data_IF_386412330714
#
_entry.id   IF_386412330714
#
_cell.length_a   1.000
_cell.length_b   1.000
_cell.length_c   1.000
_cell.angle_alpha   90.00
_cell.angle_beta   90.00
_cell.angle_gamma   90.00
#
_symmetry.space_group_name_H-M   'P 1'
#
loop_
_entity.id
_entity.type
_entity.pdbx_description
1 polymer ?
#
# COMPACT_ATOMS: atom_id res chain seq x y z
N UNK A 1 -23.01 -17.64 5.21
CA UNK A 1 -22.57 -16.50 6.57
C UNK A 1 -22.07 -17.25 7.73
N UNK A 2 -22.12 -18.22 8.61
CA UNK A 2 -21.58 -18.64 9.53
C UNK A 2 -20.19 -18.65 9.42
N UNK A 3 -19.70 -19.30 8.41
CA UNK A 3 -18.27 -19.92 8.39
C UNK A 3 -17.57 -18.05 7.87
N UNK A 4 -18.28 -17.45 7.04
CA UNK A 4 -17.38 -16.35 7.19
C UNK A 4 -17.26 -15.31 8.11
N UNK A 5 -18.43 -15.65 9.53
CA UNK A 5 -17.96 -15.01 10.51
C UNK A 5 -17.05 -15.68 11.66
N UNK A 6 -16.91 -17.01 11.58
CA UNK A 6 -16.26 -17.59 12.28
C UNK A 6 -14.24 -17.21 11.48
N UNK A 7 -14.25 -17.03 10.35
CA UNK A 7 -13.48 -16.95 10.11
C UNK A 7 -12.74 -15.30 10.27
N UNK A 8 -13.53 -14.64 9.95
CA UNK A 8 -13.04 -13.24 9.95
C UNK A 8 -12.92 -13.42 11.80
N UNK A 9 -13.70 -13.93 12.47
CA UNK A 9 -13.32 -13.61 13.99
C UNK A 9 -12.16 -14.45 14.42
N UNK A 10 -11.75 -15.44 13.88
CA UNK A 10 -10.31 -16.58 13.69
C UNK A 10 -9.32 -15.84 13.42
N UNK A 11 -9.62 -15.48 11.88
CA UNK A 11 -8.21 -14.26 11.82
C UNK A 11 -8.07 -13.21 12.68
N UNK A 12 -8.91 -12.26 13.40
CA UNK A 12 -8.28 -11.35 14.02
C UNK A 12 -7.79 -11.72 15.18
N UNK A 13 -8.07 -13.05 15.68
CA UNK A 13 -7.54 -13.60 16.73
C UNK A 13 -6.29 -13.90 16.51
N UNK A 14 -6.17 -14.77 15.24
CA UNK A 14 -4.89 -15.69 15.20
C UNK A 14 -3.96 -13.89 14.61
N UNK A 15 -4.14 -13.12 14.18
CA UNK A 15 -3.64 -11.71 13.76
C UNK A 15 -2.91 -11.37 14.65
N UNK A 16 -3.64 -10.89 16.43
CA UNK A 16 -3.42 -10.47 17.63
C UNK A 16 -2.52 -11.46 18.52
N UNK A 17 -2.66 -12.72 18.55
CA UNK A 17 -1.86 -13.76 18.76
C UNK A 17 -0.49 -13.64 18.20
N UNK A 18 -0.50 -13.61 16.78
CA UNK A 18 0.61 -13.55 15.83
C UNK A 18 1.56 -12.08 16.49
N UNK A 19 1.07 -11.43 16.12
CA UNK A 19 1.41 -9.61 16.68
C UNK A 19 2.38 -9.90 18.30
N UNK A 20 1.41 -10.65 19.40
CA UNK A 20 2.05 -10.66 20.52
C UNK A 20 3.27 -11.27 20.56
N UNK A 21 3.34 -12.64 19.71
CA UNK A 21 4.74 -13.47 19.92
C UNK A 21 5.68 -12.45 19.13
N UNK A 22 5.27 -11.65 17.44
CA UNK A 22 6.46 -10.97 17.09
C UNK A 22 6.97 -9.82 17.81
N UNK A 23 5.81 -9.00 18.93
CA UNK A 23 6.95 -8.25 19.86
C UNK A 23 7.93 -9.24 20.49
N UNK A 24 7.82 -10.30 20.84
CA UNK A 24 9.04 -10.67 22.17
C UNK A 24 10.23 -10.90 20.53
N UNK A 25 10.04 -10.68 19.49
CA UNK A 25 11.35 -10.77 18.61
C UNK A 25 11.49 -9.49 17.88
N UNK A 26 10.75 -8.39 18.35
CA UNK A 26 10.78 -7.29 17.77
C UNK A 26 10.60 -6.86 16.39
N UNK A 27 9.52 -7.67 15.80
CA UNK A 27 9.34 -7.36 14.67
C UNK A 27 7.85 -6.40 14.09
N UNK A 28 7.59 -5.69 13.49
CA UNK A 28 6.41 -5.34 13.34
C UNK A 28 5.06 -6.16 13.18
N UNK A 29 4.01 -5.28 14.02
CA UNK A 29 2.83 -6.34 13.78
C UNK A 29 2.32 -6.63 12.32
N UNK A 30 2.29 -5.73 11.68
CA UNK A 30 2.29 -6.08 10.40
C UNK A 30 2.96 -7.57 9.62
N UNK A 31 4.06 -7.48 9.43
CA UNK A 31 4.64 -9.13 9.01
C UNK A 31 4.66 -10.09 9.86
N UNK A 32 3.66 -10.03 11.46
CA UNK A 32 3.11 -10.55 11.84
C UNK A 32 1.93 -11.21 11.63
N UNK A 33 1.09 -10.24 11.05
CA UNK A 33 -0.19 -10.28 10.36
C UNK A 33 -0.04 -10.89 8.97
N UNK A 34 0.50 -10.72 8.37
CA UNK A 34 0.51 -11.43 7.13
C UNK A 34 1.47 -13.19 7.06
N UNK A 35 1.99 -12.96 8.07
CA UNK A 35 2.44 -14.72 8.99
C UNK A 35 1.16 -15.25 8.86
N UNK A 36 0.28 -15.04 9.86
CA UNK A 36 -0.71 -14.84 10.59
C UNK A 36 -1.93 -15.56 9.28
N UNK A 37 -2.04 -14.84 8.03
CA UNK A 37 -2.78 -15.05 7.15
C UNK A 37 -2.24 -15.95 6.06
N UNK A 38 -0.72 -16.42 5.70
CA UNK A 38 0.14 -17.31 5.29
C UNK A 38 0.05 -18.70 5.72
N UNK A 39 -0.19 -18.92 7.27
CA UNK A 39 -0.84 -20.17 8.30
C UNK A 39 -2.18 -19.89 7.77
N UNK A 40 -2.49 -19.86 8.09
CA UNK A 40 -4.00 -19.71 7.83
C UNK A 40 -4.69 -19.74 6.32
N UNK A 41 -3.89 -19.81 5.17
CA UNK A 41 -3.86 -19.44 3.60
C UNK A 41 -4.31 -21.13 3.07
N UNK A 42 -5.23 -20.84 2.14
CA UNK A 42 -5.08 -22.77 1.24
C UNK A 42 -3.89 -23.43 1.53
N UNK A 43 -3.11 -22.67 1.17
CA UNK A 43 -1.49 -23.45 1.32
C UNK A 43 -1.16 -24.07 2.52
N UNK A 44 -1.03 -23.71 3.48
CA UNK A 44 -1.24 -24.20 4.80
C UNK A 44 -2.23 -25.08 5.50
N UNK A 45 -2.75 -24.31 6.47
CA UNK A 45 -3.68 -24.57 7.17
C UNK A 45 -5.06 -25.20 6.57
N UNK A 46 -5.29 -24.57 5.26
CA UNK A 46 -6.75 -24.56 4.62
C UNK A 46 -6.09 -26.16 3.67
N UNK A 47 -5.14 -26.54 3.37
CA UNK A 47 -4.41 -28.11 2.94
C UNK A 47 -5.11 -29.05 4.43
N UNK A 48 -5.18 -28.65 5.56
CA UNK A 48 -5.74 -29.61 6.24
C UNK A 48 -6.76 -30.05 6.76
N UNK A 49 -7.81 -29.70 5.66
CA UNK A 49 -9.28 -29.83 5.98
C UNK A 49 -9.86 -29.14 7.23
N UNK A 50 -9.38 -28.58 7.97
CA UNK A 50 -10.15 -27.53 8.69
C UNK A 50 -10.54 -26.67 8.62
N UNK A 51 -11.52 -26.43 7.47
CA UNK A 51 -11.71 -24.98 6.95
C UNK A 51 -13.72 -25.01 7.32
N UNK A 52 -13.88 -26.08 6.50
CA UNK A 52 -15.18 -26.64 7.08
C UNK A 52 -15.91 -26.28 8.60
N UNK A 53 -14.73 -25.84 9.51
CA UNK A 53 -14.64 -25.50 10.81
C UNK A 53 -14.56 -24.08 10.71
N UNK A 54 -13.89 -23.63 10.08
CA UNK A 54 -13.54 -21.69 9.91
C UNK A 54 -12.04 -21.79 10.28
N UNK A 55 -11.36 -22.87 10.39
CA UNK A 55 -9.84 -22.86 10.87
C UNK A 55 -9.53 -22.69 9.71
N UNK A 56 -9.12 -21.57 9.07
CA UNK A 56 -8.42 -21.60 8.05
C UNK A 56 -9.31 -21.33 6.72
N UNK A 57 -8.53 -20.58 5.68
CA UNK A 57 -9.41 -20.29 4.34
C UNK A 57 -8.77 -21.76 3.19
N UNK A 58 -10.01 -22.47 2.94
CA UNK A 58 -10.07 -23.82 2.03
C UNK A 58 -9.61 -23.56 1.11
N UNK A 59 -9.45 -22.68 -0.16
CA UNK A 59 -9.33 -21.95 -1.23
C UNK A 59 -9.36 -20.01 -1.46
N UNK A 60 -8.27 -20.00 -2.23
CA UNK A 60 -8.19 -18.81 -2.99
C UNK A 60 -9.61 -18.29 -3.66
N UNK A 61 -10.40 -18.61 -4.15
CA UNK A 61 -11.81 -18.05 -4.32
C UNK A 61 -12.38 -17.98 -2.63
N UNK A 62 -12.23 -18.74 -2.03
CA UNK A 62 -13.00 -18.10 -0.87
C UNK A 62 -12.09 -16.90 0.27
N UNK A 63 -10.68 -16.89 0.14
CA UNK A 63 -10.04 -15.49 0.02
C UNK A 63 -10.63 -14.16 -0.38
N UNK A 64 -10.87 -14.43 -1.97
CA UNK A 64 -11.33 -13.15 -3.00
C UNK A 64 -12.94 -12.66 -2.54
N UNK A 65 -13.34 -13.72 -2.42
CA UNK A 65 -15.05 -13.50 -1.22
C UNK A 65 -15.10 -12.44 -0.51
N UNK A 66 -13.55 -12.49 0.66
CA UNK A 66 -13.17 -11.45 1.47
C UNK A 66 -13.35 -10.00 0.48
N UNK A 67 -12.98 -9.95 -0.34
CA UNK A 67 -12.38 -8.37 -1.24
C UNK A 67 -12.84 -7.17 -0.52
N UNK A 68 -14.16 -7.27 -0.39
CA UNK A 68 -14.76 -5.93 -0.17
C UNK A 68 -14.33 -5.28 1.47
N UNK A 69 -13.36 -6.52 2.34
CA UNK A 69 -12.93 -5.92 3.79
C UNK A 69 -11.15 -5.07 3.21
N UNK A 70 -10.88 -6.21 2.62
CA UNK A 70 -9.63 -5.25 1.82
C UNK A 70 -9.88 -4.12 0.86
N UNK A 71 -11.14 -3.74 -0.06
CA UNK A 71 -11.35 -2.63 -0.29
C UNK A 71 -11.72 -1.44 0.58
N UNK A 72 -12.28 -1.56 1.81
CA UNK A 72 -12.71 -1.09 2.85
C UNK A 72 -11.53 -0.45 3.44
N UNK A 73 -10.84 -1.35 3.71
CA UNK A 73 -9.21 -1.12 4.43
C UNK A 73 -8.38 -0.06 4.18
N UNK A 74 -8.27 -0.43 2.50
CA UNK A 74 -7.51 0.45 1.72
C UNK A 74 -8.26 2.13 1.47
N UNK A 75 -9.65 2.13 1.95
CA UNK A 75 -9.96 3.53 1.71
C UNK A 75 -9.68 4.09 3.32
N UNK A 76 -10.16 2.97 3.97
CA UNK A 76 -9.69 3.94 5.53
C UNK A 76 -8.00 4.29 5.47
N UNK A 77 -7.00 3.71 5.43
CA UNK A 77 -6.14 3.75 4.99
C UNK A 77 -5.47 4.74 4.34
N UNK A 78 -6.20 5.13 3.14
CA UNK A 78 -5.94 6.35 2.22
C UNK A 78 -6.63 7.27 2.47
N UNK A 79 -7.53 7.34 3.30
CA UNK A 79 -8.48 8.40 3.98
C UNK A 79 -7.43 8.92 4.77
N UNK A 80 -6.75 8.21 6.08
CA UNK A 80 -5.81 8.53 6.60
C UNK A 80 -4.83 9.03 6.27
N UNK A 81 -3.85 8.57 5.35
CA UNK A 81 -2.84 9.02 4.96
C UNK A 81 -3.09 10.41 3.84
N UNK A 82 -4.33 11.03 3.64
CA UNK A 82 -4.91 11.96 3.39
C UNK A 82 -4.51 13.29 3.89
N UNK A 83 -4.60 12.99 5.34
CA UNK A 83 -3.90 13.72 6.33
C UNK A 83 -2.56 14.40 6.61
N UNK A 84 -2.03 13.74 6.14
CA UNK A 84 -0.51 14.32 5.73
C UNK A 84 -0.28 14.95 5.01
N UNK A 85 -1.51 15.55 4.19
CA UNK A 85 -1.39 16.46 2.75
C UNK A 85 -1.67 17.46 3.66
N UNK A 86 -1.36 18.42 4.67
CA UNK A 86 -1.76 19.76 5.34
C UNK A 86 -1.49 20.35 4.39
N UNK A 87 -1.75 21.54 4.33
CA UNK A 87 -1.14 23.14 3.42
C UNK A 87 0.22 23.39 3.95
N UNK A 88 -0.04 23.35 5.53
CA UNK A 88 0.95 23.46 6.25
C UNK A 88 2.62 22.67 6.13
N UNK A 89 2.26 21.77 6.03
CA UNK A 89 3.13 20.30 5.64
C UNK A 89 3.82 20.70 3.83
N UNK A 90 2.39 20.80 3.18
CA UNK A 90 2.78 20.73 1.79
C UNK A 90 3.78 22.34 1.30
N UNK A 91 3.73 23.52 2.24
CA UNK A 91 4.18 24.59 1.87
C UNK A 91 5.55 24.39 2.20
N UNK A 92 6.04 24.07 2.96
CA UNK A 92 7.44 23.11 3.58
C UNK A 92 7.98 22.43 2.81
N UNK A 93 7.38 21.14 2.15
CA UNK A 93 8.43 20.18 1.88
C UNK A 93 7.12 19.57 0.50
N UNK A 94 6.48 20.15 -0.12
CA UNK A 94 5.45 19.64 -1.19
C UNK A 94 6.16 19.55 -2.44
N UNK A 95 7.14 20.80 -3.13
CA UNK A 95 8.07 20.30 -3.71
C UNK A 95 8.89 19.41 -4.05
N UNK A 96 9.76 18.96 -3.24
CA UNK A 96 10.75 17.94 -2.65
C UNK A 96 10.12 16.86 -2.84
N UNK A 97 8.50 16.41 -2.44
CA UNK A 97 7.92 15.47 -2.28
C UNK A 97 7.44 14.87 -3.62
N UNK A 98 6.80 15.82 -4.37
CA UNK A 98 6.47 15.94 -6.01
C UNK A 98 7.79 15.45 -6.47
N UNK A 99 8.34 15.99 -6.53
CA UNK A 99 9.72 15.64 -7.31
C UNK A 99 10.45 14.38 -6.99
N UNK A 100 10.43 13.74 -5.96
CA UNK A 100 11.63 12.88 -4.98
C UNK A 100 9.84 12.00 -5.72
N UNK A 101 9.30 11.84 -5.06
CA UNK A 101 8.08 10.79 -5.77
C UNK A 101 8.27 10.53 -7.41
N UNK A 102 8.07 11.57 -8.15
CA UNK A 102 8.07 11.16 -9.85
C UNK A 102 9.70 10.74 -9.97
N UNK A 103 10.95 11.25 -10.13
CA UNK A 103 12.12 10.84 -10.10
C UNK A 103 12.63 9.16 -9.24
N UNK A 104 12.13 9.47 -8.63
CA UNK A 104 12.24 7.78 -7.99
C UNK A 104 11.44 6.73 -8.71
N UNK A 105 10.03 6.86 -8.83
CA UNK A 105 9.33 6.12 -9.66
C UNK A 105 9.84 5.97 -11.11
N UNK A 106 10.09 7.09 -12.15
CA UNK A 106 10.48 6.79 -12.99
C UNK A 106 12.32 5.83 -13.16
N UNK A 107 12.79 6.56 -12.26
CA UNK A 107 14.48 5.80 -12.22
C UNK A 107 14.35 4.31 -12.01
N UNK A 108 13.35 4.15 -10.68
CA UNK A 108 12.92 2.06 -10.74
C UNK A 108 12.64 1.96 -11.77
N UNK A 109 11.58 2.28 -12.80
CA UNK A 109 11.07 1.51 -13.53
C UNK A 109 12.04 1.30 -14.83
N UNK A 110 12.49 2.37 -15.08
CA UNK A 110 13.98 2.13 -16.34
C UNK A 110 14.83 1.28 -15.51
N UNK A 111 15.37 1.23 -14.39
CA UNK A 111 16.33 0.08 -13.97
C UNK A 111 15.58 -1.12 -14.33
N UNK A 112 14.59 -1.12 -13.66
CA UNK A 112 14.23 -2.62 -14.08
C UNK A 112 13.67 -2.86 -15.40
N UNK A 113 13.23 -2.06 -16.76
CA UNK A 113 13.04 -2.57 -17.55
C UNK A 113 14.83 -2.68 -18.49
N UNK A 114 15.60 -1.77 -18.09
CA UNK A 114 16.92 -2.10 -18.17
C UNK A 114 17.92 -3.71 -18.06
N UNK A 115 17.06 -4.03 -16.86
CA UNK A 115 17.38 -5.40 -16.21
C UNK A 115 16.42 -6.49 -17.05
N UNK A 116 15.54 -6.23 -17.07
CA UNK A 116 14.19 -7.47 -17.63
C UNK A 116 14.62 -7.35 -19.08
N UNK A 117 14.74 -5.94 -19.60
CA UNK A 117 14.59 -6.10 -21.27
C UNK A 117 16.40 -6.85 -21.28
N UNK A 118 17.70 -6.54 -20.75
CA UNK A 118 18.81 -7.34 -21.02
C UNK A 118 18.23 -8.96 -20.44
N UNK A 119 17.48 -9.15 -19.55
CA UNK A 119 17.08 -10.81 -19.71
C UNK A 119 16.67 -11.40 -20.74
N UNK A 120 15.29 -10.44 -21.74
CA UNK A 120 14.78 -11.18 -22.50
C UNK A 120 15.70 -11.12 -23.83
N UNK A 121 16.79 -10.29 -23.49
CA UNK A 121 17.76 -10.82 -25.07
C UNK A 121 18.83 -11.76 -24.78
N UNK A 122 19.03 -11.88 -23.28
CA UNK A 122 19.78 -13.33 -23.47
C UNK A 122 19.07 -14.28 -23.25
N UNK A 123 17.41 -14.35 -23.33
CA UNK A 123 17.19 -15.70 -22.77
C UNK A 123 15.62 -14.95 -23.33
N UNK A 124 15.54 -14.97 -24.61
CA UNK A 124 14.12 -14.58 -25.14
C UNK A 124 12.57 -15.84 -24.98
N UNK A 125 13.41 -16.91 -24.50
CA UNK A 125 12.67 -18.08 -24.04
C UNK A 125 11.79 -18.05 -22.96
N UNK A 126 12.50 -17.04 -21.62
CA UNK A 126 11.69 -17.14 -20.77
C UNK A 126 10.67 -15.68 -20.60
N UNK A 127 11.05 -14.65 -20.79
CA UNK A 127 10.32 -13.34 -20.89
C UNK A 127 10.60 -12.43 -21.82
N UNK A 128 9.07 -12.05 -22.20
CA UNK A 128 8.88 -11.90 -23.43
C UNK A 128 9.11 -10.11 -23.38
N UNK A 129 9.40 -9.20 -24.14
CA UNK A 129 9.71 -7.45 -24.24
C UNK A 129 8.59 -6.86 -23.66
N UNK A 130 7.04 -7.26 -23.76
CA UNK A 130 5.77 -6.37 -23.65
C UNK A 130 5.95 -7.11 -22.48
N UNK A 131 6.11 -8.36 -21.22
CA UNK A 131 6.30 -8.66 -19.83
C UNK A 131 7.40 -7.95 -19.23
N UNK A 132 8.34 -7.75 -19.90
CA UNK A 132 9.99 -6.66 -19.17
C UNK A 132 9.03 -5.56 -18.81
N UNK A 133 8.94 -4.77 -19.46
CA UNK A 133 8.10 -3.41 -19.40
C UNK A 133 6.98 -3.25 -18.92
N UNK A 134 6.25 -3.92 -18.90
CA UNK A 134 5.27 -4.12 -18.29
C UNK A 134 5.32 -4.03 -16.97
N UNK A 135 6.33 -5.34 -16.61
CA UNK A 135 7.03 -5.55 -14.87
C UNK A 135 7.88 -4.09 -14.17
N UNK A 136 8.96 -3.28 -15.42
CA UNK A 136 9.35 -2.38 -14.70
C UNK A 136 8.34 -1.22 -14.60
N UNK A 137 7.39 -1.14 -15.11
CA UNK A 137 6.09 0.02 -14.36
C UNK A 137 5.75 -0.48 -13.33
N UNK A 138 4.85 -1.71 -13.04
CA UNK A 138 5.00 -2.25 -11.66
C UNK A 138 5.58 -2.47 -10.36
N UNK A 139 6.82 -2.31 -10.99
CA UNK A 139 7.84 -1.99 -10.06
C UNK A 139 7.69 -0.51 -9.63
N UNK A 140 7.54 0.38 -10.28
CA UNK A 140 6.76 1.94 -9.52
C UNK A 140 6.58 1.84 -7.87
N UNK A 141 5.59 1.08 -8.02
CA UNK A 141 4.24 0.79 -6.66
C UNK A 141 5.21 0.68 -5.53
N UNK A 142 4.56 1.83 -4.80
CA UNK A 142 5.24 1.37 -2.95
C UNK A 142 3.59 0.75 -2.41
N UNK A 143 3.55 0.15 -1.51
CA UNK A 143 2.90 -0.26 -0.49
C UNK A 143 1.93 0.91 0.56
N UNK A 144 1.76 1.43 0.62
CA UNK A 144 0.86 2.56 1.33
C UNK A 144 0.51 2.30 3.14
N UNK A 145 0.18 0.91 3.23
CA UNK A 145 -0.32 0.01 3.98
C UNK A 145 0.60 -0.14 4.90
N UNK A 146 1.26 -0.66 4.29
CA UNK A 146 1.88 -1.70 5.43
C UNK A 146 3.52 -0.54 6.25
N UNK A 147 3.67 0.77 4.76
CA UNK A 147 4.57 2.11 5.49
C UNK A 147 3.83 2.60 6.92
N UNK A 148 2.62 2.86 6.06
CA UNK A 148 1.67 4.11 7.70
C UNK A 148 1.59 2.94 8.82
N UNK A 149 1.35 1.96 8.43
CA UNK A 149 1.31 0.87 9.87
C UNK A 149 2.68 0.90 11.05
N UNK A 150 3.81 0.70 9.94
CA UNK A 150 5.23 0.46 10.75
C UNK A 150 5.24 2.10 11.62
N UNK A 151 5.01 3.00 10.58
CA UNK A 151 5.06 4.76 11.20
C UNK A 151 4.31 4.78 12.52
N UNK A 152 2.74 4.53 12.54
CA UNK A 152 1.87 4.42 13.57
C UNK A 152 2.01 3.68 14.85
N UNK A 153 2.54 2.24 14.39
CA UNK A 153 2.91 0.83 15.42
C UNK A 153 4.29 1.41 16.18
N UNK A 154 4.95 2.73 15.68
CA UNK A 154 6.26 2.85 16.10
C UNK A 154 6.23 4.41 16.72
N UNK A 155 5.69 5.41 16.12
CA UNK A 155 4.76 6.28 16.44
C UNK A 155 6.05 7.43 15.68
N UNK A 156 6.87 7.10 14.57
CA UNK A 156 7.85 7.84 14.17
C UNK A 156 7.42 9.06 13.71
N UNK A 157 8.13 9.66 13.76
CA UNK A 157 7.47 11.13 13.29
C UNK A 157 9.16 12.21 13.25
N UNK A 158 9.34 12.35 12.05
CA UNK A 158 10.47 13.86 11.41
C UNK A 158 9.92 14.16 10.39
N UNK A 159 11.01 14.46 9.73
CA UNK A 159 11.07 15.28 8.34
C UNK A 159 11.21 13.71 7.82
N UNK A 160 12.33 12.66 7.76
CA UNK A 160 11.97 11.54 6.94
C UNK A 160 10.80 10.56 6.52
N UNK A 161 9.91 10.63 7.48
CA UNK A 161 8.51 10.23 7.98
C UNK A 161 7.55 10.82 7.21
N UNK A 162 7.30 12.11 7.54
CA UNK A 162 6.61 13.12 6.25
C UNK A 162 6.99 13.17 4.79
N UNK A 163 8.50 13.35 4.62
CA UNK A 163 8.53 13.40 3.27
C UNK A 163 8.32 11.98 2.52
N UNK A 164 8.31 10.54 3.72
CA UNK A 164 8.02 9.14 3.06
C UNK A 164 6.55 8.85 2.65
N UNK A 165 5.72 9.95 3.54
CA UNK A 165 4.41 9.30 3.98
C UNK A 165 3.81 10.44 1.98
N UNK A 166 3.94 11.79 1.98
CA UNK A 166 3.68 12.44 0.98
C UNK A 166 4.23 11.62 -0.32
N UNK A 167 5.94 10.98 -0.45
CA UNK A 167 5.93 10.29 -1.29
C UNK A 167 5.19 8.94 -2.01
N UNK A 168 4.95 8.10 -0.88
CA UNK A 168 4.16 7.06 -1.04
C UNK A 168 2.55 7.36 -1.62
N UNK A 169 2.38 8.60 -1.40
CA UNK A 169 0.80 8.67 -1.90
C UNK A 169 0.82 9.14 -3.14
N UNK A 170 2.23 10.09 -3.51
CA UNK A 170 2.47 10.27 -5.06
C UNK A 170 2.54 9.25 -5.77
N UNK A 171 3.18 8.57 -5.20
CA UNK A 171 3.47 6.85 -5.96
C UNK A 171 3.02 6.06 -6.98
N UNK A 172 1.28 6.36 -5.97
CA UNK A 172 -0.15 6.01 -6.68
C UNK A 172 -0.21 6.19 -7.83
N UNK A 173 -0.74 7.42 -8.06
CA UNK A 173 -0.48 8.36 -9.48
C UNK A 173 0.29 8.68 -10.14
N UNK A 174 1.88 8.37 -9.90
CA UNK A 174 2.26 8.08 -10.62
C UNK A 174 3.13 6.73 -11.61
N UNK A 175 3.02 5.75 -10.43
CA UNK A 175 2.79 4.39 -10.99
C UNK A 175 1.60 3.77 -11.47
N UNK A 176 0.10 4.46 -11.93
CA UNK A 176 -0.75 4.83 -12.52
C UNK A 176 -0.12 4.79 -14.10
N UNK A 177 0.14 5.90 -13.60
CA UNK A 177 0.52 6.69 -15.44
C UNK A 177 1.61 6.05 -15.77
N UNK A 178 2.39 5.59 -15.33
CA UNK A 178 3.89 4.10 -16.26
C UNK A 178 3.39 3.79 -16.32
N UNK A 179 2.56 2.43 -15.25
CA UNK A 179 2.02 1.41 -16.11
C UNK A 179 1.00 1.45 -17.42
N UNK A 180 0.16 2.63 -17.06
CA UNK A 180 -0.68 2.35 -18.61
C UNK A 180 -0.01 3.19 -19.86
N UNK A 181 1.12 3.88 -19.38
CA UNK A 181 1.88 4.30 -20.35
C UNK A 181 2.79 2.51 -21.21
N UNK A 182 3.28 1.99 -19.93
CA UNK A 182 4.16 0.74 -20.33
C UNK A 182 3.47 -0.24 -20.93
N UNK A 183 2.28 -0.32 -20.24
CA UNK A 183 1.17 -1.55 -20.87
C UNK A 183 0.48 -1.35 -21.92
N UNK A 184 0.32 -0.23 -22.66
CA UNK A 184 -0.65 0.23 -23.57
C UNK A 184 0.97 0.08 -24.78
N UNK A 185 2.23 0.40 -24.53
CA UNK A 185 3.13 -0.19 -25.53
C UNK A 185 3.11 -1.76 -25.60
N UNK A 186 3.44 -2.11 -24.28
CA UNK A 186 3.69 -3.97 -24.19
C UNK A 186 2.42 -4.08 -25.26
N UNK A 187 0.99 -3.73 -24.97
CA UNK A 187 -0.19 -4.20 -25.88
C UNK A 187 0.11 -4.16 -27.59
N UNK A 188 0.66 -2.95 -27.70
CA UNK A 188 1.34 -2.58 -29.53
C UNK A 188 1.98 -3.32 -30.04
N UNK A 189 3.19 -3.68 -28.79
CA UNK A 189 4.31 -5.01 -29.60
C UNK A 189 3.63 -5.88 -29.36
N UNK A 190 2.19 -6.44 -29.13
CA UNK A 190 1.83 -7.48 -29.23
C UNK A 190 0.89 -7.82 -30.66
N UNK A 191 0.04 -6.59 -30.15
CA UNK A 191 -1.06 -6.66 -31.45
C UNK A 191 -0.93 -5.77 -32.70
N UNK A 192 0.23 -5.38 -32.61
CA UNK A 192 0.60 -3.99 -33.85
C UNK A 192 -0.32 -2.92 -33.92
N UNK A 193 -1.20 -1.79 -33.19
CA UNK A 193 -1.78 -1.40 -32.69
C UNK A 193 -1.85 -0.78 -32.03
N UNK A 194 -1.23 1.19 -31.91
CA UNK A 194 -1.01 2.24 -30.65
C UNK A 194 -2.27 2.34 -30.51
N UNK A 195 -2.80 2.44 -29.14
CA UNK A 195 -3.92 3.22 -29.00
C UNK A 195 -3.45 4.45 -28.23
N UNK A 196 -3.34 5.46 -28.34
CA UNK A 196 -2.72 6.89 -28.00
C UNK A 196 -3.87 7.08 -26.78
N UNK A 197 -4.98 6.91 -26.58
CA UNK A 197 -5.98 7.58 -26.28
C UNK A 197 -6.08 6.49 -24.62
N UNK A 198 -5.85 5.15 -24.62
CA UNK A 198 -5.74 4.32 -23.81
C UNK A 198 -4.68 5.06 -22.94
N UNK A 199 -3.28 4.80 -23.61
CA UNK A 199 -1.61 5.62 -23.39
C UNK A 199 -2.11 6.26 -22.21
N UNK A 200 -2.78 7.47 -23.02
CA UNK A 200 -2.10 8.79 -22.61
C UNK A 200 -3.64 9.36 -21.35
N UNK A 201 -4.57 9.34 -21.84
CA UNK A 201 -5.60 10.10 -21.73
C UNK A 201 -6.74 9.14 -20.57
N UNK A 202 -6.52 8.44 -20.79
CA UNK A 202 -7.44 7.18 -19.69
C UNK A 202 -6.84 7.79 -18.30
N UNK A 203 -5.85 8.00 -17.98
CA UNK A 203 -5.45 7.72 -16.46
C UNK A 203 -4.95 8.93 -16.60
N UNK A 204 -4.83 10.30 -17.19
CA UNK A 204 -5.22 11.57 -16.48
C UNK A 204 -6.66 12.18 -16.11
N UNK A 205 -7.70 10.82 -16.98
CA UNK A 205 -9.20 11.07 -16.52
C UNK A 205 -9.34 10.61 -15.35
N UNK A 206 -8.61 9.18 -14.99
CA UNK A 206 -8.97 8.48 -14.11
C UNK A 206 -8.25 9.39 -12.70
N UNK A 207 -7.15 9.82 -12.83
CA UNK A 207 -6.87 10.97 -11.74
C UNK A 207 -7.74 11.90 -11.57
N UNK A 208 -8.04 12.95 -12.74
CA UNK A 208 -8.59 14.35 -12.11
C UNK A 208 -9.47 14.16 -11.77
N UNK A 209 -10.82 13.04 -12.19
CA UNK A 209 -11.70 12.14 -11.38
C UNK A 209 -11.92 11.88 -10.17
N UNK A 210 -11.04 11.47 -9.79
CA UNK A 210 -10.25 10.27 -8.46
C UNK A 210 -10.36 11.58 -7.56
N UNK A 211 -9.80 12.77 -8.05
CA UNK A 211 -9.35 13.92 -7.29
C UNK A 211 -10.85 14.79 -6.70
N UNK A 212 -10.84 14.91 -8.06
CA UNK A 212 -12.45 15.75 -7.98
C UNK A 212 -13.15 15.31 -7.55
N UNK A 213 -13.63 13.92 -7.23
CA UNK A 213 -14.66 13.04 -6.60
C UNK A 213 -14.56 13.16 -5.39
N UNK A 214 -13.06 12.49 -4.94
CA UNK A 214 -12.63 13.19 -3.36
C UNK A 214 -12.58 14.35 -2.60
N UNK A 215 -12.50 15.50 -3.34
CA UNK A 215 -12.58 16.82 -2.95
C UNK A 215 -13.90 17.06 -2.78
N UNK A 216 -15.15 16.88 -3.90
CA UNK A 216 -16.46 16.95 -3.42
C UNK A 216 -16.58 16.27 -2.21
N UNK A 217 -16.47 15.02 -2.10
CA UNK A 217 -16.64 14.35 -0.96
C UNK A 217 -15.94 14.69 0.27
N UNK A 218 -15.01 14.99 0.70
CA UNK A 218 -14.42 15.87 1.43
C UNK A 218 -15.08 17.07 1.55
N UNK A 219 -15.54 17.77 1.05
CA UNK A 219 -16.34 19.17 0.81
C UNK A 219 -17.97 19.08 1.92
N UNK A 220 -18.57 18.19 0.85
CA UNK A 220 -19.72 17.27 1.65
C UNK A 220 -19.33 16.78 2.83
N UNK A 221 -18.48 15.99 3.57
CA UNK A 221 -18.54 15.85 4.21
C UNK A 221 -17.91 16.69 6.11
N UNK A 222 -17.15 17.77 5.37
CA UNK A 222 -17.23 18.99 6.42
C UNK A 222 -18.34 19.67 6.59
N UNK A 223 -19.06 20.06 5.54
CA UNK A 223 -20.46 20.30 5.62
C UNK A 223 -21.41 20.17 6.63
N UNK A 224 -21.70 18.35 6.04
CA UNK A 224 -22.48 17.94 7.18
C UNK A 224 -21.93 17.84 8.78
N UNK A 225 -20.60 17.64 9.01
CA UNK A 225 -20.44 17.74 10.31
C UNK A 225 -20.59 18.62 11.07
N UNK A 226 -20.25 19.66 10.61
CA UNK A 226 -21.42 21.31 11.24
C UNK A 226 -22.38 20.59 12.02
N UNK A 227 -23.50 20.23 11.66
CA UNK A 227 -24.72 19.39 11.74
C UNK A 227 -24.61 18.61 12.87
N UNK A 228 -23.68 17.85 13.48
CA UNK A 228 -23.50 16.94 14.50
C UNK A 228 -22.21 17.83 15.49
N UNK A 229 -23.02 17.88 16.93
CA UNK A 229 -22.36 18.23 18.01
C UNK A 229 -21.63 17.17 18.68
N UNK A 230 -22.35 15.64 18.86
CA UNK A 230 -21.47 14.76 19.10
C UNK A 230 -20.50 13.92 18.70
N UNK A 231 -19.33 13.98 19.41
CA UNK A 231 -17.87 13.25 18.72
C UNK A 231 -18.52 11.70 18.22
N UNK A 232 -19.58 10.75 18.80
CA UNK A 232 -19.62 9.22 18.35
C UNK A 232 -20.19 9.53 16.67
N UNK A 233 -21.48 11.05 16.84
CA UNK A 233 -22.19 11.14 15.21
C UNK A 233 -21.09 11.19 14.28
N UNK A 234 -20.07 12.04 14.61
CA UNK A 234 -19.25 12.63 13.90
C UNK A 234 -18.25 11.72 13.13
N UNK A 235 -17.86 10.94 14.07
CA UNK A 235 -16.94 9.44 13.91
C UNK A 235 -18.16 9.03 13.03
N UNK A 236 -19.43 8.35 13.14
CA UNK A 236 -19.89 7.29 12.58
C UNK A 236 -20.29 8.42 10.85
N UNK A 237 -20.19 9.61 10.66
CA UNK A 237 -19.87 10.03 9.79
C UNK A 237 -19.17 10.17 8.77
N UNK A 238 -18.19 10.26 9.65
CA UNK A 238 -16.35 9.83 8.72
C UNK A 238 -16.76 8.91 8.19
N UNK A 239 -16.93 6.97 8.78
CA UNK A 239 -16.99 6.17 8.89
C UNK A 239 -17.91 6.23 7.26
N UNK A 240 -19.01 6.71 7.26
CA UNK A 240 -20.41 6.67 6.07
C UNK A 240 -19.96 7.03 5.05
N UNK A 241 -18.49 8.11 5.12
CA UNK A 241 -18.27 9.08 3.35
C UNK A 241 -17.11 8.06 3.53
N UNK A 242 -16.17 7.33 4.30
CA UNK A 242 -15.11 6.38 3.47
C UNK A 242 -15.74 5.02 2.85
N UNK A 243 -16.57 4.60 3.65
CA UNK A 243 -17.80 3.91 2.68
C UNK A 243 -18.15 3.96 1.73
N UNK A 244 -18.58 5.50 1.91
CA UNK A 244 -19.42 5.50 0.23
C UNK A 244 -18.60 6.11 -1.07
N UNK A 245 -16.95 6.91 -0.48
CA UNK A 245 -16.13 6.61 -1.41
C UNK A 245 -15.46 5.51 -2.02
N UNK A 246 -15.44 4.86 -1.13
CA UNK A 246 -14.89 3.10 -1.15
C UNK A 246 -16.35 3.16 -2.62
N UNK A 247 -17.30 3.01 -2.48
CA UNK A 247 -18.41 2.19 -3.14
C UNK A 247 -18.52 3.07 -4.40
N UNK A 248 -18.28 4.52 -4.51
CA UNK A 248 -18.01 5.32 -5.49
C UNK A 248 -16.90 4.74 -6.45
N UNK A 249 -15.68 4.56 -5.88
CA UNK A 249 -14.46 4.43 -6.64
C UNK A 249 -14.89 2.99 -7.14
N UNK A 250 -15.74 2.14 -7.17
CA UNK A 250 -16.03 0.91 -7.38
C UNK A 250 -16.86 1.37 -8.97
N UNK A 251 -17.18 2.21 -9.37
CA UNK A 251 -17.70 2.59 -10.60
C UNK A 251 -17.58 3.20 -11.28
N UNK A 252 -17.43 2.61 -12.60
CA UNK A 252 -16.65 2.29 -14.14
C UNK A 252 -17.73 2.65 -14.75
N UNK A 253 -17.16 3.68 -16.21
CA UNK A 253 -18.32 3.96 -16.85
C UNK A 253 -17.72 4.40 -18.25
N UNK A 254 -18.49 4.16 -19.49
CA UNK A 254 -17.52 4.81 -20.87
C UNK A 254 -18.49 6.30 -21.28
N UNK A 255 -17.63 6.91 -21.77
CA UNK A 255 -17.67 8.28 -22.51
C UNK A 255 -17.09 7.73 -24.03
N UNK A 256 -17.61 7.42 -24.60
CA UNK A 256 -17.16 7.28 -26.07
C UNK A 256 -16.08 6.20 -25.84
N UNK A 257 -15.33 6.72 -26.61
CA UNK A 257 -14.09 5.95 -26.39
C UNK A 257 -13.38 5.38 -25.39
N UNK A 258 -13.53 6.70 -24.26
CA UNK A 258 -12.69 6.58 -23.19
C UNK A 258 -13.25 5.58 -22.09
N UNK A 259 -12.39 4.79 -21.38
CA UNK A 259 -12.77 4.35 -20.29
C UNK A 259 -13.08 5.00 -18.93
N UNK A 260 -13.90 5.38 -18.30
CA UNK A 260 -13.51 6.30 -16.97
C UNK A 260 -13.61 5.48 -15.84
N UNK A 261 -12.40 5.25 -15.39
CA UNK A 261 -12.84 4.71 -13.77
C UNK A 261 -12.25 5.45 -12.77
N UNK A 262 -12.25 5.28 -11.41
CA UNK A 262 -11.97 6.20 -10.21
C UNK A 262 -10.82 5.36 -9.76
N UNK A 263 -9.50 5.83 -9.25
CA UNK A 263 -8.42 5.55 -8.13
C UNK A 263 -9.32 5.27 -6.72
N UNK A 264 -9.34 4.24 -6.04
CA UNK A 264 -9.88 3.92 -4.51
C UNK A 264 -8.68 4.93 -3.80
N UNK A 265 -8.10 4.59 -3.80
CA UNK A 265 -6.49 5.10 -2.85
C UNK A 265 -6.69 7.22 -3.27
N UNK A 266 -6.81 7.35 -4.33
CA UNK A 266 -6.94 8.86 -4.52
C UNK A 266 -8.08 9.40 -4.46
N UNK A 267 -9.19 8.69 -4.34
CA UNK A 267 -10.72 9.21 -4.19
C UNK A 267 -10.53 9.23 -2.65
N UNK A 268 -9.79 7.97 -2.17
CA UNK A 268 -10.29 8.50 -0.21
C UNK A 268 -9.42 9.45 0.57
N UNK A 269 -7.78 9.49 -0.40
CA UNK A 269 -6.92 10.49 0.21
C UNK A 269 -7.67 11.42 -0.30
N UNK A 270 -7.57 11.91 -1.08
CA UNK A 270 -8.17 13.31 -1.36
C UNK A 270 -9.49 13.75 -0.42
N UNK A 271 -10.28 12.32 -0.45
CA UNK A 271 -11.83 13.21 0.65
C UNK A 271 -10.52 13.55 2.03
N UNK A 272 -9.78 12.88 2.71
CA UNK A 272 -8.90 13.05 3.67
C UNK A 272 -8.29 14.36 3.65
N UNK A 273 -7.89 14.51 2.11
CA UNK A 273 -6.54 15.71 2.28
C UNK A 273 -7.67 16.89 2.18
N UNK A 274 -8.74 17.34 1.69
CA UNK A 274 -9.67 18.12 1.92
C UNK A 274 -10.62 18.21 3.29
N UNK A 275 -10.74 17.41 3.84
CA UNK A 275 -11.17 17.22 5.18
C UNK A 275 -10.08 18.14 6.58
N UNK A 276 -9.26 17.36 6.35
CA UNK A 276 -8.24 17.91 6.97
C UNK A 276 -7.65 19.21 6.98
N UNK A 277 -7.35 19.80 6.16
CA UNK A 277 -7.11 21.37 5.40
C UNK A 277 -8.75 21.83 6.15
N UNK A 278 -9.78 22.06 6.13
CA UNK A 278 -11.18 22.46 6.21
C UNK A 278 -11.61 22.32 7.93
N UNK A 279 -11.53 21.33 7.92
CA UNK A 279 -12.26 20.64 9.64
C UNK A 279 -11.59 21.62 10.60
N UNK A 280 -11.65 21.94 11.65
CA UNK A 280 -10.66 22.39 12.21
C UNK A 280 -10.96 21.49 13.33
N UNK A 281 -11.64 20.75 13.64
CA UNK A 281 -11.59 19.13 14.99
C UNK A 281 -10.79 18.41 14.08
N UNK A 282 -10.80 17.84 12.83
CA UNK A 282 -10.35 16.57 12.11
C UNK A 282 -9.05 15.80 12.79
N UNK A 283 -7.88 16.34 13.33
CA UNK A 283 -7.31 16.00 14.43
C UNK A 283 -7.49 15.18 15.21
N UNK A 284 -8.70 15.74 15.91
CA UNK A 284 -9.33 14.90 17.00
C UNK A 284 -10.10 13.32 16.10
N UNK A 285 -10.77 13.45 15.02
CA UNK A 285 -11.30 12.62 14.49
C UNK A 285 -11.35 11.79 13.54
N UNK A 286 -9.80 12.14 13.55
CA UNK A 286 -8.58 11.31 12.61
C UNK A 286 -7.65 10.29 13.86
N UNK A 287 -7.50 10.81 15.06
CA UNK A 287 -6.86 10.19 16.24
C UNK A 287 -8.16 8.31 16.61
N UNK A 288 -9.60 9.05 16.51
CA UNK A 288 -10.40 8.70 16.91
C UNK A 288 -11.03 7.36 15.22
N UNK A 289 -10.79 7.66 14.60
CA UNK A 289 -10.72 7.00 13.28
C UNK A 289 -9.95 6.07 13.36
N UNK A 290 -8.75 6.32 13.51
CA UNK A 290 -7.57 5.54 12.96
C UNK A 290 -7.60 4.30 14.54
N UNK A 291 -8.29 4.17 15.67
CA UNK A 291 -8.88 3.27 16.99
C UNK A 291 -9.62 2.27 16.61
N UNK A 292 -10.94 3.22 15.52
CA UNK A 292 -11.67 2.50 15.12
C UNK A 292 -11.60 1.52 13.78
N UNK A 293 -10.73 1.49 12.83
CA UNK A 293 -10.50 1.44 12.02
C UNK A 293 -9.04 0.07 12.28
N UNK A 294 -8.62 -0.27 13.19
CA UNK A 294 -8.01 -0.80 13.72
C UNK A 294 -7.44 -2.57 13.61
N UNK A 295 -9.15 -3.21 13.95
CA UNK A 295 -9.48 -4.12 13.70
C UNK A 295 -9.59 -4.34 11.64
N UNK A 296 -9.99 -3.66 11.66
CA UNK A 296 -10.30 -3.94 9.78
C UNK A 296 -8.99 -3.85 9.07
N UNK A 297 -7.58 -3.12 9.69
CA UNK A 297 -6.41 -2.98 9.25
C UNK A 297 -5.68 -4.57 9.81
N UNK A 298 -6.13 -5.07 10.39
CA UNK A 298 -5.49 -6.92 11.15
C UNK A 298 -6.07 -7.27 9.89
N UNK A 299 -7.27 -7.61 9.63
CA UNK A 299 -7.89 -8.40 8.78
C UNK A 299 -7.65 -8.26 7.46
N UNK A 300 -7.65 -6.67 7.05
CA UNK A 300 -6.69 -6.57 5.85
C UNK A 300 -5.38 -7.24 5.69
N UNK A 301 -4.40 -7.10 6.54
CA UNK A 301 -3.26 -7.62 6.41
C UNK A 301 -3.06 -9.04 6.43
N UNK A 302 -4.17 -9.86 7.35
CA UNK A 302 -4.62 -11.62 7.88
C UNK A 302 -4.70 -11.95 6.20
N UNK A 303 -5.49 -10.95 5.44
CA UNK A 303 -6.16 -11.81 4.37
C UNK A 303 -4.80 -11.08 2.75
N UNK A 304 -4.56 -10.35 2.89
CA UNK A 304 -3.28 -10.17 1.93
C UNK A 304 -2.06 -11.42 2.53
N UNK A 305 -1.85 -11.78 3.92
CA UNK A 305 -0.90 -12.95 3.68
C UNK A 305 -1.94 -14.35 3.32
N UNK A 306 -2.91 -14.62 3.37
CA UNK A 306 -3.33 -15.54 3.04
C UNK A 306 -4.29 -15.78 1.35
N UNK A 307 -3.77 -14.77 0.90
CA UNK A 307 -3.92 -14.80 -0.66
C UNK A 307 -2.41 -15.12 -0.77
N UNK A 308 -1.43 -14.67 -0.47
CA UNK A 308 -0.03 -15.11 -0.91
C UNK A 308 0.44 -17.10 -1.23
N UNK A 309 0.59 -17.03 -2.81
CA UNK A 309 0.77 -18.58 -3.35
C UNK A 309 1.96 -19.02 -3.34
N UNK A 310 2.29 -19.80 -2.15
CA UNK A 310 3.39 -20.46 -2.17
C UNK A 310 3.70 -21.64 -2.70
N UNK A 311 3.10 -21.94 -3.70
CA UNK A 311 3.55 -22.71 -4.74
C UNK A 311 4.14 -22.44 -6.39
N UNK A 312 4.38 -21.16 -6.10
CA UNK A 312 5.12 -20.16 -6.70
C UNK A 312 6.36 -20.27 -6.94
N UNK A 313 6.75 -20.69 -5.59
CA UNK A 313 8.11 -20.67 -5.37
C UNK A 313 8.48 -22.20 -6.00
N UNK A 314 7.93 -23.13 -6.46
CA UNK A 314 8.58 -24.44 -6.64
C UNK A 314 8.70 -24.14 -8.60
N UNK A 315 8.49 -22.71 -8.94
CA UNK A 315 8.64 -22.71 -10.54
C UNK A 315 10.25 -22.07 -10.55
N UNK A 316 10.95 -22.53 -11.33
CA UNK A 316 12.36 -21.85 -11.21
C UNK A 316 12.27 -20.86 -12.05
N UNK A 317 11.76 -20.65 -12.91
CA UNK A 317 11.57 -19.30 -13.77
C UNK A 317 11.37 -18.25 -12.94
N UNK A 318 9.97 -18.61 -12.56
CA UNK A 318 9.59 -17.50 -11.34
C UNK A 318 10.14 -16.67 -10.57
N UNK A 319 11.13 -18.21 -10.29
CA UNK A 319 12.10 -17.03 -9.23
C UNK A 319 13.18 -16.75 -9.76
N UNK A 320 13.67 -17.18 -10.77
CA UNK A 320 15.18 -16.17 -11.73
C UNK A 320 14.64 -14.79 -11.94
N UNK A 321 13.21 -14.90 -12.72
CA UNK A 321 12.79 -13.48 -13.12
C UNK A 321 12.51 -12.60 -11.89
N UNK A 322 11.64 -13.04 -10.69
CA UNK A 322 11.41 -12.63 -10.03
C UNK A 322 12.63 -11.88 -8.80
N UNK A 323 13.75 -12.71 -8.90
CA UNK A 323 14.97 -12.39 -8.26
C UNK A 323 15.55 -10.95 -9.16
N UNK A 324 15.17 -11.01 -10.27
CA UNK A 324 16.31 -9.97 -11.35
C UNK A 324 15.14 -8.95 -10.47
N UNK A 325 13.88 -8.73 -10.53
CA UNK A 325 12.69 -8.48 -10.42
C UNK A 325 13.34 -7.24 -9.37
N UNK A 326 13.29 -8.12 -7.57
CA UNK A 326 13.63 -7.76 -6.56
C UNK A 326 14.66 -7.21 -6.45
N UNK A 327 15.77 -7.93 -6.90
CA UNK A 327 17.46 -6.73 -7.27
C UNK A 327 17.10 -5.47 -7.61
N UNK A 328 16.71 -5.48 -8.95
CA UNK A 328 16.54 -4.27 -9.89
C UNK A 328 15.73 -3.11 -9.17
N UNK A 329 14.36 -3.70 -8.66
CA UNK A 329 13.35 -2.81 -8.10
C UNK A 329 14.20 -2.43 -6.62
N UNK A 330 14.94 -2.85 -5.80
CA UNK A 330 15.34 -2.47 -5.02
C UNK A 330 16.65 -1.50 -5.23
N UNK A 331 17.45 -1.67 -6.18
CA UNK A 331 18.30 -0.85 -6.75
C UNK A 331 18.03 0.25 -7.16
N UNK A 332 16.87 0.51 -8.01
CA UNK A 332 16.07 1.46 -8.61
C UNK A 332 15.56 2.68 -7.04
N UNK A 333 14.74 1.82 -6.81
CA UNK A 333 13.84 2.71 -5.50
C UNK A 333 15.17 3.33 -4.40
N UNK A 334 16.22 2.47 -4.15
CA UNK A 334 17.03 3.14 -3.03
C UNK A 334 18.16 4.26 -3.86
N UNK A 335 18.27 4.13 -5.13
CA UNK A 335 19.37 4.84 -6.15
C UNK A 335 18.65 6.19 -6.35
N UNK A 336 16.98 5.93 -7.11
CA UNK A 336 16.20 6.59 -7.62
C UNK A 336 15.90 7.64 -6.60
N UNK A 337 15.85 6.62 -4.99
CA UNK A 337 15.38 7.75 -4.02
C UNK A 337 16.62 8.74 -3.62
N UNK A 338 17.65 8.34 -3.60
CA UNK A 338 18.95 8.99 -3.23
C UNK A 338 19.44 9.84 -4.15
N UNK A 339 19.49 9.75 -5.67
CA UNK A 339 19.18 10.87 -6.69
C UNK A 339 18.34 12.27 -6.17
N UNK A 340 17.45 11.93 -6.71
CA UNK A 340 16.39 12.38 -6.32
C UNK A 340 16.31 13.30 -4.98
N UNK A 341 16.47 12.92 -3.83
CA UNK A 341 17.08 13.61 -2.42
C UNK A 341 17.92 14.25 -2.52
N UNK A 342 18.55 14.26 -3.48
CA UNK A 342 20.18 14.97 -3.16
C UNK A 342 19.90 15.99 -4.20
N UNK A 343 19.05 16.05 -5.26
CA UNK A 343 18.53 16.99 -6.35
C UNK A 343 17.92 17.92 -5.70
N UNK A 344 16.85 17.85 -4.73
CA UNK A 344 16.74 17.97 -4.02
C UNK A 344 16.76 19.31 -2.63
N UNK A 345 18.26 18.55 -2.46
CA UNK A 345 19.19 18.61 -1.73
C UNK A 345 17.90 18.58 0.13
N UNK A 346 17.99 17.08 -0.29
CA UNK A 346 17.57 16.33 1.66
C UNK A 346 18.40 16.51 2.24
N UNK A 347 18.09 16.17 3.39
CA UNK A 347 19.17 16.17 4.28
C UNK A 347 19.83 14.86 4.06
N UNK A 348 21.15 14.69 4.93
CA UNK A 348 21.78 13.14 3.94
C UNK A 348 20.83 11.97 5.12
N UNK A 349 20.53 12.14 5.90
CA UNK A 349 19.46 10.98 6.53
C UNK A 349 18.32 10.61 5.71
N UNK A 350 17.51 11.57 4.81
CA UNK A 350 16.40 11.38 4.12
C UNK A 350 16.83 10.66 2.84
N UNK A 351 18.42 11.22 2.54
CA UNK A 351 18.77 10.28 0.82
C UNK A 351 19.57 8.65 1.10
N UNK A 352 19.98 8.66 2.12
CA UNK A 352 20.40 7.27 3.23
C UNK A 352 18.92 6.29 3.09
N UNK A 353 18.47 6.88 3.81
CA UNK A 353 16.68 5.94 4.31
C UNK A 353 16.08 5.67 3.48
N UNK A 354 15.25 6.89 2.76
CA UNK A 354 14.10 6.54 2.31
C UNK A 354 13.73 5.73 0.94
N UNK A 355 14.64 5.61 0.39
CA UNK A 355 14.51 4.56 -0.56
C UNK A 355 14.34 3.04 0.11
N UNK A 356 15.30 2.95 1.22
CA UNK A 356 14.80 1.55 1.63
C UNK A 356 13.45 1.80 2.38
N UNK A 357 12.71 2.75 3.03
CA UNK A 357 11.21 2.66 3.49
C UNK A 357 10.31 2.48 2.65
N UNK A 358 10.50 2.72 1.24
CA UNK A 358 10.16 2.78 -0.13
C UNK A 358 9.97 1.27 -0.78
N UNK A 359 10.50 0.52 -0.42
CA UNK A 359 10.51 -1.42 -0.56
C UNK A 359 9.34 -1.93 -0.27
N UNK A 360 8.24 -1.65 0.57
CA UNK A 360 7.18 -2.71 0.25
C UNK A 360 6.43 -2.42 -0.78
N UNK A 361 6.09 -3.44 -1.46
CA UNK A 361 5.16 -3.41 -2.39
C UNK A 361 3.77 -4.41 -2.27
N UNK A 362 2.72 -4.00 -2.82
CA UNK A 362 1.53 -5.06 -2.20
C UNK A 362 0.08 -4.68 -3.38
N UNK A 363 -1.00 -4.19 -2.63
CA UNK A 363 -2.31 -3.95 -3.28
C UNK A 363 -2.06 -3.57 -4.63
N UNK A 364 -1.65 -2.22 -5.33
CA UNK A 364 -2.10 -1.72 -6.12
C UNK A 364 -0.80 -2.30 -6.97
N UNK A 365 0.19 -2.91 -7.20
CA UNK A 365 0.80 -3.89 -7.61
C UNK A 365 0.06 -4.83 -8.75
N UNK A 366 -0.60 -5.37 -7.04
CA UNK A 366 -1.39 -6.70 -7.81
C UNK A 366 -2.54 -6.10 -8.61
N UNK A 367 -3.07 -4.92 -8.24
CA UNK A 367 -4.09 -4.64 -9.40
C UNK A 367 -3.47 -4.69 -10.80
N UNK A 368 -2.16 -3.74 -11.06
CA UNK A 368 -1.86 -3.80 -12.41
C UNK A 368 -1.46 -5.22 -12.75
N UNK A 369 -0.97 -6.01 -12.05
CA UNK A 369 -0.83 -7.28 -12.76
C UNK A 369 -1.37 -8.20 -12.57
N UNK A 370 -3.00 -7.60 -12.31
CA UNK A 370 -3.97 -8.49 -12.57
C UNK A 370 -4.31 -8.11 -14.22
N UNK A 371 -4.35 -6.69 -13.75
CA UNK A 371 -4.80 -6.31 -15.74
C UNK A 371 -3.36 -6.34 -16.67
N UNK A 372 -2.51 -6.53 -15.91
CA UNK A 372 -1.52 -7.13 -17.49
C UNK A 372 -1.53 -9.24 -17.85
N UNK A 373 -2.65 -9.33 -17.12
CA UNK A 373 -2.94 -10.97 -17.33
C UNK A 373 -3.62 -10.90 -18.74
N UNK A 374 -3.88 -9.81 -19.48
CA UNK A 374 -4.67 -9.75 -20.49
C UNK A 374 -3.35 -9.70 -21.68
N UNK A 375 -2.20 -9.83 -21.31
CA UNK A 375 -0.93 -9.87 -21.96
C UNK A 375 -0.85 -11.79 -22.31
N UNK A 376 0.10 -12.12 -23.24
CA UNK A 376 0.60 -13.32 -23.64
C UNK A 376 1.11 -14.41 -23.03
N UNK A 377 2.01 -13.84 -22.24
CA UNK A 377 2.44 -14.34 -21.10
C UNK A 377 1.92 -13.57 -19.48
N UNK A 378 0.95 -12.89 -19.52
CA UNK A 378 0.52 -12.56 -18.77
C UNK A 378 0.54 -13.04 -17.25
N UNK A 379 0.16 -14.53 -17.14
CA UNK A 379 0.43 -15.34 -15.62
C UNK A 379 1.62 -15.17 -15.29
N UNK A 380 2.98 -15.27 -16.26
CA UNK A 380 4.18 -15.04 -15.42
C UNK A 380 4.11 -13.62 -15.01
N UNK A 381 3.49 -12.53 -15.38
CA UNK A 381 4.13 -11.40 -15.11
C UNK A 381 3.67 -11.40 -13.85
N UNK A 382 1.80 -11.93 -13.60
CA UNK A 382 1.24 -11.71 -12.22
C UNK A 382 2.48 -12.74 -11.19
N UNK A 383 2.39 -13.86 -11.98
CA UNK A 383 3.00 -14.68 -10.83
C UNK A 383 4.75 -14.25 -10.23
N UNK A 384 5.32 -13.31 -10.88
CA UNK A 384 6.85 -12.84 -10.77
C UNK A 384 6.10 -11.28 -9.59
N UNK A 385 4.91 -10.78 -9.75
CA UNK A 385 4.77 -10.05 -8.92
C UNK A 385 4.26 -10.49 -7.94
N UNK A 386 3.37 -11.06 -7.73
CA UNK A 386 3.26 -12.10 -6.44
C UNK A 386 4.21 -12.81 -5.34
N UNK A 387 5.37 -13.23 -6.26
CA UNK A 387 6.46 -13.63 -5.72
C UNK A 387 7.17 -12.25 -4.71
N UNK A 388 7.50 -11.47 -5.77
CA UNK A 388 8.34 -9.64 -5.18
C UNK A 388 7.01 -9.49 -3.99
N UNK A 389 5.88 -9.54 -4.23
CA UNK A 389 5.01 -9.04 -2.94
C UNK A 389 5.46 -9.75 -1.17
N UNK A 390 5.35 -10.86 -1.99
CA UNK A 390 5.18 -12.12 -0.85
C UNK A 390 6.81 -11.46 0.02
N UNK A 391 8.01 -11.86 -0.85
CA UNK A 391 9.17 -10.84 -0.26
C UNK A 391 8.92 -9.87 0.60
N UNK A 392 8.56 -8.81 -0.33
CA UNK A 392 7.98 -7.34 0.14
C UNK A 392 7.45 -6.81 1.27
N UNK A 393 6.34 -7.83 1.33
CA UNK A 393 6.04 -7.78 2.64
C UNK A 393 6.34 -8.18 4.27
N UNK A 394 7.01 -9.23 3.70
CA UNK A 394 7.95 -9.77 4.99
C UNK A 394 8.57 -9.55 5.08
N UNK A 395 9.68 -8.97 4.37
CA UNK A 395 10.67 -8.24 5.08
C UNK A 395 10.83 -7.01 5.10
N UNK A 396 10.03 -5.98 4.23
CA UNK A 396 9.42 -4.48 4.04
C UNK A 396 9.34 -4.00 5.21
N UNK A 397 8.19 -4.24 5.97
CA UNK A 397 8.05 -3.44 6.92
C UNK A 397 9.33 -3.60 7.98
N UNK A 398 10.25 -4.52 7.97
CA UNK A 398 11.25 -4.55 9.23
C UNK A 398 12.34 -3.53 8.37
N UNK A 399 13.03 -3.62 6.79
CA UNK A 399 13.57 -2.59 6.62
C UNK A 399 12.86 -1.22 6.94
N UNK A 400 11.52 -1.09 6.85
CA UNK A 400 11.05 0.52 7.31
C UNK A 400 11.49 0.58 8.34
N UNK A 401 10.99 -0.36 9.83
CA UNK A 401 11.51 0.27 10.43
C UNK A 401 12.92 0.52 11.52
N UNK A 402 13.85 -0.18 10.59
CA UNK A 402 15.47 -0.48 11.19
C UNK A 402 15.87 1.03 10.55
N UNK A 403 14.95 1.39 9.37
CA UNK A 403 15.49 2.68 8.51
C UNK A 403 15.24 4.04 9.37
N UNK A 404 13.89 3.87 10.05
CA UNK A 404 12.92 5.16 10.85
C UNK A 404 14.16 4.90 11.93
N UNK A 405 14.27 3.84 12.43
CA UNK A 405 15.24 3.95 13.60
C UNK A 405 16.10 4.35 13.29
N UNK A 406 17.07 4.20 12.48
CA UNK A 406 18.49 4.84 11.92
C UNK A 406 18.31 6.25 11.68
N UNK A 407 17.73 6.71 11.19
CA UNK A 407 17.46 7.98 10.79
C UNK A 407 16.91 8.91 11.92
N UNK A 408 17.01 7.91 13.61
CA UNK A 408 16.42 8.70 15.07
C UNK A 408 15.13 9.13 14.69
N UNK A 409 14.10 9.02 13.82
CA UNK A 409 12.58 9.33 13.73
C UNK A 409 11.94 8.18 15.00
N UNK A 410 12.46 6.74 15.04
CA UNK A 410 11.53 6.06 16.28
C UNK A 410 12.41 6.40 17.59
N UNK A 411 11.80 6.50 18.93
CA UNK A 411 12.11 7.12 19.79
C UNK A 411 11.69 5.50 20.68
N UNK A 412 12.90 4.64 21.18
CA UNK A 412 12.70 3.49 21.53
C UNK A 412 11.34 3.70 23.08
N UNK A 413 11.58 4.81 23.24
CA UNK A 413 10.50 5.12 24.97
C UNK A 413 9.10 5.50 24.33
N UNK A 414 8.81 5.74 23.21
CA UNK A 414 7.70 5.82 23.15
C UNK A 414 6.47 4.79 22.96
N UNK A 415 6.83 3.67 23.78
CA UNK A 415 5.52 2.72 23.53
C UNK A 415 5.12 2.83 24.91
N UNK A 416 4.23 3.69 25.44
CA UNK A 416 3.47 3.32 26.52
C UNK A 416 2.07 2.60 25.91
N UNK A 417 2.17 1.10 26.61
CA UNK A 417 1.13 0.60 26.78
C UNK A 417 0.05 0.94 27.79
N UNK A 418 -0.78 1.35 27.82
CA UNK A 418 -1.78 2.12 28.63
C UNK A 418 -1.93 1.49 30.03
N UNK A 419 -1.02 0.23 30.26
CA UNK A 419 -1.04 -1.13 31.11
C UNK A 419 0.30 -0.75 31.71
N UNK A 420 1.50 0.41 31.01
CA UNK A 420 2.69 0.65 31.74
C UNK A 420 2.69 1.81 32.44
N UNK A 421 1.68 2.68 32.68
CA UNK A 421 1.08 3.83 33.19
C UNK A 421 0.74 3.63 34.84
N UNK A 422 0.48 2.60 35.10
CA UNK A 422 0.22 1.84 36.94
C UNK A 422 1.17 1.76 37.74
N UNK A 423 2.57 1.83 37.49
CA UNK A 423 3.37 1.30 38.57
C UNK A 423 2.97 2.79 39.65
N UNK A 424 2.99 2.43 40.43
CA UNK A 424 3.19 3.74 41.89
C UNK A 424 4.69 4.18 41.10
N UNK A 425 4.60 4.96 41.57
CA UNK A 425 5.68 6.00 41.88
C UNK A 425 6.52 5.75 42.80
N UNK A 426 7.51 4.68 43.40
CA UNK A 426 7.81 4.40 44.67
C UNK A 426 8.32 5.87 45.20
N UNK A 427 7.96 6.12 46.89
CA UNK A 427 7.69 7.26 47.09
C UNK A 427 10.09 7.68 47.38
N UNK A 428 9.81 8.91 46.94
CA UNK A 428 11.16 9.73 47.09
C UNK A 428 11.83 9.62 48.29
N UNK A 429 12.44 8.82 49.00
CA UNK A 429 12.70 8.95 50.28
C UNK A 429 13.65 9.99 50.08
N UNK A 430 13.15 11.58 51.17
CA UNK A 430 13.67 12.63 51.65
C UNK A 430 14.72 12.49 52.60
N UNK A 431 16.47 12.11 52.26
CA UNK A 431 16.91 12.25 53.20
C UNK A 431 17.55 13.68 53.53
#
# INVERSE_FOLDING_TARGET
MEQLLICMSLSLIAGLLASRAAKAIRLPAVTSYLVAGLLLGPFFLGRLGLSGWGFGFGSLAQVESYGIITQVALGFIAFVIGNEFRLSALESMGRQAVTVGILQAVITTVLVDIALVALHFARPDIISMASAITLGAIASATAPAATLMVVKQYKASGPLTRLLLMVVAIDDAVGLVLFSASFGIANALEQGRIDPISILLEPLVEIVLSLGLGALAGLLLNQLEVYFHSRSKRMSLSVAFVLLTVGLSMVSFKVGPIHCSFSLLLVCMMTGTVFCNICPTSDELMDRLDRWVSPVNILFFVLSGAELDLNILANPMVLLIGAVYIASRSLGKISGSYVSCKATRCSEKIQKYLGITLLPQAGVALGMAAEAAELSDGHMVRNVVLFSVLVYELVGPTLAKLSLTAAGEIIPEGRTSARTTNKPEEPVSVE
#
